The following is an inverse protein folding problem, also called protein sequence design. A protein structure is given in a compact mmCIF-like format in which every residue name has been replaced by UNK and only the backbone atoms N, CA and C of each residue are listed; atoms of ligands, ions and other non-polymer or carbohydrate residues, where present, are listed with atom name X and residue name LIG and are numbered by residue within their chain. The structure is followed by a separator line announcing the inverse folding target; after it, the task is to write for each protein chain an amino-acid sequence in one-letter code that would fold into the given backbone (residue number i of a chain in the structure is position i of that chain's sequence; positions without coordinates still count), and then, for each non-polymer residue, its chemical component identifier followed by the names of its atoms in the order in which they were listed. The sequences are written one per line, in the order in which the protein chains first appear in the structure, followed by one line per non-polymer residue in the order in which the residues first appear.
data_IF_984688204717
#
_entry.id   IF_984688204717
#
_cell.length_a   1.000
_cell.length_b   1.000
_cell.length_c   1.000
_cell.angle_alpha   90.00
_cell.angle_beta   90.00
_cell.angle_gamma   90.00
#
_symmetry.space_group_name_H-M   'P 1'
#
loop_
_entity.id
_entity.type
_entity.pdbx_description
1 polymer ?
#
# COMPACT_ATOMS: atom_id res chain seq x y z
N UNK A 1 -22.99 27.67 5.23
CA UNK A 1 -22.06 27.04 5.81
C UNK A 1 -22.33 25.67 5.53
N UNK A 2 -20.99 24.92 4.58
CA UNK A 2 -21.48 23.41 3.85
C UNK A 2 -21.54 22.42 4.81
N UNK A 3 -21.53 21.56 4.67
CA UNK A 3 -21.52 19.80 5.73
C UNK A 3 -20.09 19.72 5.46
N UNK A 4 -19.44 19.88 4.64
CA UNK A 4 -18.11 19.77 4.32
C UNK A 4 -17.36 20.30 5.41
N UNK A 5 -17.71 21.44 5.66
CA UNK A 5 -16.53 22.42 6.60
C UNK A 5 -16.52 22.02 8.06
N UNK A 6 -17.73 21.10 8.27
CA UNK A 6 -17.57 20.33 9.89
C UNK A 6 -16.91 19.11 10.24
N UNK A 7 -16.53 18.17 8.93
CA UNK A 7 -16.20 16.41 9.14
C UNK A 7 -15.23 16.97 10.29
N UNK A 8 -14.79 15.77 11.24
CA UNK A 8 -13.89 15.93 11.86
C UNK A 8 -12.37 15.36 11.80
N UNK A 9 -11.31 15.72 11.47
CA UNK A 9 -10.51 16.02 10.34
C UNK A 9 -9.36 14.52 10.51
N UNK A 10 -10.56 13.09 11.55
CA UNK A 10 -9.82 12.03 11.51
C UNK A 10 -10.85 11.15 10.85
N UNK A 11 -11.26 11.81 9.96
CA UNK A 11 -12.45 10.39 8.91
C UNK A 11 -11.40 10.59 7.46
N UNK A 12 -10.35 11.11 6.53
CA UNK A 12 -9.69 11.23 5.57
C UNK A 12 -8.70 10.42 5.75
N UNK A 13 -8.41 10.44 4.24
CA UNK A 13 -6.93 9.52 4.24
C UNK A 13 -6.17 10.42 4.23
N UNK A 14 -4.90 10.57 4.81
CA UNK A 14 -3.36 11.16 5.00
C UNK A 14 -3.68 12.45 3.41
N UNK A 15 -3.58 12.12 2.02
CA UNK A 15 -3.37 13.05 1.27
C UNK A 15 -4.26 13.91 1.25
N UNK A 16 -5.96 13.47 1.61
CA UNK A 16 -6.83 14.55 1.67
C UNK A 16 -6.96 15.46 3.19
N UNK A 17 -6.50 14.29 3.96
CA UNK A 17 -6.29 15.55 5.41
C UNK A 17 -4.79 16.54 5.31
N UNK A 18 -4.22 16.01 4.68
CA UNK A 18 -2.92 17.36 4.23
C UNK A 18 -3.33 18.23 3.54
N UNK A 19 -4.18 17.93 2.76
CA UNK A 19 -5.02 18.97 1.40
C UNK A 19 -5.68 20.09 2.09
N UNK A 20 -6.60 19.26 3.23
CA UNK A 20 -7.72 20.10 3.77
C UNK A 20 -6.78 20.68 4.98
N UNK A 21 -6.33 20.72 5.44
CA UNK A 21 -6.03 21.48 6.20
C UNK A 21 -4.82 22.62 5.81
N UNK A 22 -3.97 22.13 4.82
CA UNK A 22 -3.28 22.89 4.07
C UNK A 22 -4.21 24.11 3.46
N UNK A 23 -5.25 24.10 2.66
CA UNK A 23 -6.76 24.67 2.24
C UNK A 23 -7.09 26.16 3.58
N UNK A 24 -7.18 25.36 4.78
CA UNK A 24 -8.07 25.55 5.89
C UNK A 24 -6.76 26.75 6.49
N UNK A 25 -5.67 26.34 6.56
CA UNK A 25 -4.60 27.13 7.09
C UNK A 25 -4.27 28.83 6.09
N UNK A 26 -4.36 28.46 5.00
CA UNK A 26 -3.67 29.59 3.58
C UNK A 26 -4.73 30.10 3.54
N UNK A 27 -6.03 29.82 3.72
CA UNK A 27 -7.32 31.03 3.22
C UNK A 27 -8.28 31.04 4.64
N UNK A 28 -9.41 31.71 4.42
CA UNK A 28 -10.42 31.82 5.48
C UNK A 28 -11.27 31.37 5.02
N UNK A 29 -11.98 30.91 6.04
CA UNK A 29 -13.38 29.69 5.57
C UNK A 29 -14.54 30.60 5.63
N UNK A 30 -14.74 31.35 5.81
CA UNK A 30 -15.70 32.30 6.24
C UNK A 30 -15.83 33.45 4.45
N UNK A 31 -14.74 33.31 3.97
CA UNK A 31 -14.81 33.95 2.48
C UNK A 31 -15.12 33.04 1.15
N UNK A 32 -15.43 31.59 1.92
CA UNK A 32 -15.39 30.84 1.12
C UNK A 32 -16.69 30.75 0.24
N UNK A 33 -17.21 30.70 -0.79
CA UNK A 33 -18.43 30.77 -1.59
C UNK A 33 -18.54 29.44 -2.16
N UNK A 34 -20.08 28.78 -2.23
CA UNK A 34 -20.08 27.40 -3.04
C UNK A 34 -20.55 28.21 -4.45
N UNK A 35 -20.02 27.62 -5.15
CA UNK A 35 -20.14 27.55 -6.86
C UNK A 35 -21.08 25.96 -7.06
N UNK A 36 -22.20 26.60 -7.25
CA UNK A 36 -23.19 25.68 -8.34
C UNK A 36 -22.91 24.40 -8.90
N UNK A 37 -22.83 23.39 -8.98
CA UNK A 37 -21.80 22.16 -9.78
C UNK A 37 -22.04 22.77 -11.29
N UNK A 38 -23.52 23.34 -11.99
CA UNK A 38 -23.96 23.15 -13.09
C UNK A 38 -22.56 24.58 -13.74
N UNK A 39 -22.06 25.22 -12.71
CA UNK A 39 -20.99 26.18 -13.24
C UNK A 39 -19.36 26.06 -12.86
N UNK A 40 -19.31 24.77 -12.46
CA UNK A 40 -17.82 24.58 -12.27
C UNK A 40 -17.29 24.08 -13.61
N UNK A 41 -16.07 24.85 -13.35
CA UNK A 41 -15.00 24.52 -14.53
C UNK A 41 -14.62 22.94 -14.69
N UNK A 42 -14.33 22.74 -13.35
CA UNK A 42 -13.79 21.51 -13.16
C UNK A 42 -14.40 20.15 -13.75
N UNK A 43 -15.56 20.55 -13.36
CA UNK A 43 -16.84 19.32 -14.11
C UNK A 43 -16.42 18.46 -15.63
N UNK A 44 -16.41 19.85 -16.39
CA UNK A 44 -16.47 19.70 -17.80
C UNK A 44 -14.70 18.74 -18.09
N UNK A 45 -13.85 18.95 -17.52
CA UNK A 45 -12.70 18.10 -17.73
C UNK A 45 -12.88 16.59 -16.93
N UNK A 46 -13.60 16.38 -15.50
CA UNK A 46 -13.83 14.89 -14.93
C UNK A 46 -14.54 14.60 -15.44
N UNK A 47 -15.78 15.24 -16.26
CA UNK A 47 -16.93 13.96 -17.43
C UNK A 47 -15.99 14.08 -18.93
N UNK A 48 -15.65 14.69 -19.49
CA UNK A 48 -14.80 14.72 -20.79
C UNK A 48 -15.21 15.19 -21.21
N UNK A 49 -14.39 16.45 -22.08
CA UNK A 49 -15.05 17.26 -23.11
C UNK A 49 -13.80 17.39 -24.21
N UNK A 50 -14.26 17.10 -25.54
CA UNK A 50 -13.95 17.11 -26.83
C UNK A 50 -12.53 18.49 -27.24
N UNK A 51 -11.70 18.33 -27.30
CA UNK A 51 -10.66 19.48 -27.67
C UNK A 51 -11.00 20.75 -28.78
N UNK A 52 -11.69 20.07 -29.45
CA UNK A 52 -13.22 21.27 -30.04
C UNK A 52 -13.93 22.23 -29.11
N UNK A 53 -14.59 21.01 -28.66
CA UNK A 53 -15.55 21.82 -27.38
C UNK A 53 -15.10 22.95 -26.55
N UNK A 54 -13.68 22.32 -26.14
CA UNK A 54 -13.29 23.18 -24.91
C UNK A 54 -12.95 24.50 -25.70
N UNK A 55 -12.35 24.26 -27.14
CA UNK A 55 -11.45 25.43 -27.60
C UNK A 55 -12.85 26.49 -28.09
N UNK A 56 -13.96 25.95 -27.84
CA UNK A 56 -14.87 27.03 -28.26
C UNK A 56 -15.99 27.04 -26.83
N UNK A 57 -15.32 26.84 -26.00
CA UNK A 57 -16.47 26.84 -24.38
C UNK A 57 -16.62 28.20 -24.23
N UNK A 58 -17.05 28.61 -23.93
CA UNK A 58 -17.89 30.10 -23.47
C UNK A 58 -17.18 30.47 -21.82
N UNK A 59 -17.17 29.42 -21.35
CA UNK A 59 -16.84 29.69 -19.44
C UNK A 59 -15.31 29.10 -19.15
N UNK A 60 -14.67 27.83 -19.71
CA UNK A 60 -13.48 27.58 -20.22
C UNK A 60 -12.43 28.43 -19.51
N UNK A 61 -11.96 29.72 -20.65
CA UNK A 61 -11.30 30.81 -20.78
C UNK A 61 -11.33 31.68 -20.13
N UNK A 62 -12.87 32.11 -20.61
CA UNK A 62 -13.01 33.83 -19.84
C UNK A 62 -13.48 33.50 -18.10
N UNK A 63 -13.65 32.10 -17.60
CA UNK A 63 -14.27 32.14 -16.46
C UNK A 63 -15.85 32.42 -16.43
N UNK A 64 -16.66 31.73 -15.45
CA UNK A 64 -17.94 32.08 -15.10
C UNK A 64 -18.38 33.68 -14.84
N UNK A 65 -19.45 33.95 -15.63
CA UNK A 65 -19.81 35.86 -15.10
C UNK A 65 -19.60 36.12 -13.84
N UNK A 66 -20.27 35.32 -13.07
CA UNK A 66 -20.46 35.48 -11.52
C UNK A 66 -18.84 35.81 -10.81
N UNK A 67 -17.49 35.52 -11.42
CA UNK A 67 -16.31 35.64 -11.16
C UNK A 67 -16.02 37.28 -11.82
N UNK A 68 -16.56 37.41 -12.25
CA UNK A 68 -16.18 38.83 -13.02
C UNK A 68 -17.30 40.07 -12.49
N UNK A 69 -18.57 39.72 -11.46
CA UNK A 69 -19.24 40.68 -10.65
C UNK A 69 -18.50 40.69 -9.06
N UNK A 70 -18.44 42.32 -8.98
CA UNK A 70 -18.02 43.02 -8.01
C UNK A 70 -18.90 42.52 -6.21
N UNK A 71 -20.13 42.46 -6.69
CA UNK A 71 -21.10 41.44 -5.68
C UNK A 71 -21.55 40.24 -6.01
N UNK A 72 -20.95 38.88 -6.22
CA UNK A 72 -21.39 37.69 -6.06
C UNK A 72 -22.00 37.43 -5.10
N UNK A 73 -23.77 36.84 -5.74
CA UNK A 73 -24.59 36.48 -5.07
C UNK A 73 -24.42 35.59 -4.33
N UNK A 74 -24.51 35.55 -2.58
CA UNK A 74 -24.44 34.41 -1.78
C UNK A 74 -25.45 33.86 -1.59
N UNK A 75 -25.59 32.71 -2.68
CA UNK A 75 -26.25 31.95 -2.52
C UNK A 75 -26.52 30.89 -0.60
N UNK A 76 -27.13 31.51 -0.16
CA UNK A 76 -27.35 30.85 0.78
C UNK A 76 -27.89 29.85 1.24
N UNK A 77 -27.80 28.62 0.59
CA UNK A 77 -27.60 27.08 0.72
C UNK A 77 -28.54 26.79 1.02
N UNK A 78 -30.31 27.01 0.33
CA UNK A 78 -31.35 26.56 0.96
C UNK A 78 -32.12 25.59 -0.15
N UNK A 79 -31.19 25.05 -1.08
CA UNK A 79 -31.45 24.86 -2.34
C UNK A 79 -30.70 23.33 -3.05
N UNK A 80 -29.97 22.93 -1.95
CA UNK A 80 -29.29 21.77 -2.10
C UNK A 80 -29.77 20.55 -2.09
N UNK A 81 -30.10 19.79 -3.57
CA UNK A 81 -30.71 18.70 -3.43
C UNK A 81 -29.63 17.29 -3.15
N UNK A 82 -30.31 17.02 -2.11
CA UNK A 82 -29.59 15.50 -1.45
C UNK A 82 -28.75 14.66 -1.76
N UNK A 83 -28.58 14.51 -3.28
CA UNK A 83 -28.07 14.20 -4.53
C UNK A 83 -26.24 14.10 -3.91
N UNK A 84 -26.02 15.46 -3.85
CA UNK A 84 -24.27 15.59 -3.70
C UNK A 84 -23.85 15.31 -2.93
N UNK A 85 -24.57 15.10 -1.29
CA UNK A 85 -23.99 14.35 -0.03
C UNK A 85 -23.78 13.43 -0.06
N UNK A 86 -24.38 12.20 -0.91
CA UNK A 86 -23.69 10.59 -1.18
C UNK A 86 -22.77 10.30 -1.71
N UNK A 87 -22.48 11.61 -2.64
CA UNK A 87 -21.25 11.05 -3.27
C UNK A 87 -19.93 11.49 -2.62
N UNK A 88 -19.97 12.20 -1.36
CA UNK A 88 -18.95 12.78 -0.40
C UNK A 88 -18.49 11.24 0.67
N UNK A 89 -19.61 10.58 0.91
CA UNK A 89 -19.55 9.44 1.56
C UNK A 89 -18.50 7.87 0.70
N UNK A 90 -19.17 8.05 -0.51
CA UNK A 90 -18.50 7.22 -1.71
C UNK A 90 -16.98 7.37 -1.55
N UNK A 91 -16.28 8.47 -1.51
CA UNK A 91 -15.10 8.86 -1.62
C UNK A 91 -13.96 8.39 -0.26
N UNK A 92 -15.04 8.11 0.23
CA UNK A 92 -14.43 7.69 2.25
C UNK A 92 -13.66 5.69 1.72
N UNK A 93 -13.59 5.47 0.74
CA UNK A 93 -13.23 4.29 0.05
C UNK A 93 -12.36 3.85 0.95
N UNK A 94 -12.57 2.70 1.97
CA UNK A 94 -11.39 1.79 2.01
C UNK A 94 -10.48 1.15 1.26
N UNK A 95 -9.60 1.80 0.92
CA UNK A 95 -8.68 0.55 0.08
C UNK A 95 -8.68 -0.95 0.83
N UNK A 96 -9.27 -1.63 0.20
CA UNK A 96 -8.92 -3.14 0.07
C UNK A 96 -7.64 -3.54 -0.63
N UNK A 97 -6.31 -3.72 0.12
CA UNK A 97 -5.30 -4.04 -0.78
C UNK A 97 -5.58 -5.28 -0.40
N UNK A 98 -5.61 -6.40 -1.95
CA UNK A 98 -5.31 -7.67 -2.18
C UNK A 98 -4.02 -7.96 -1.57
N UNK A 99 -3.54 -8.63 -1.05
CA UNK A 99 -2.16 -9.35 -1.40
C UNK A 99 -2.22 -10.63 -1.97
N UNK A 100 -1.43 -10.75 -3.43
CA UNK A 100 -1.78 -12.20 -3.78
C UNK A 100 -0.40 -12.89 -3.13
N UNK A 101 -0.45 -13.64 -2.53
CA UNK A 101 0.46 -14.56 -1.40
C UNK A 101 1.58 -15.31 -2.35
N UNK A 102 1.69 -15.33 -3.16
CA UNK A 102 2.92 -15.48 -4.30
C UNK A 102 4.28 -14.58 -3.37
N UNK A 103 4.76 -15.67 -2.38
CA UNK A 103 6.09 -15.30 -1.89
C UNK A 103 7.31 -15.40 -2.78
N UNK A 104 7.57 -14.74 -3.69
CA UNK A 104 8.75 -14.27 -4.31
C UNK A 104 10.27 -14.41 -3.08
N UNK A 105 11.11 -15.39 -3.65
CA UNK A 105 12.04 -14.87 -2.97
C UNK A 105 13.33 -13.02 -3.01
N UNK A 106 13.06 -13.11 -1.63
CA UNK A 106 13.83 -11.30 -1.32
C UNK A 106 14.57 -11.27 -2.55
N UNK A 107 15.57 -12.21 -3.16
CA UNK A 107 16.71 -11.59 -4.01
C UNK A 107 17.01 -13.20 -4.97
N UNK A 108 17.02 -12.89 -6.14
CA UNK A 108 17.66 -13.57 -6.85
C UNK A 108 19.08 -14.11 -6.85
N UNK A 109 19.57 -15.29 -5.85
CA UNK A 109 20.75 -15.72 -5.56
C UNK A 109 21.65 -15.95 -6.47
N UNK A 110 21.39 -16.48 -7.59
CA UNK A 110 21.95 -16.47 -8.85
C UNK A 110 22.82 -15.11 -9.60
N UNK A 111 22.27 -14.02 -9.29
CA UNK A 111 23.15 -13.10 -9.06
C UNK A 111 24.34 -12.49 -8.21
N UNK A 112 24.85 -13.58 -7.53
CA UNK A 112 25.73 -13.45 -6.36
C UNK A 112 26.47 -14.30 -6.25
N UNK A 113 27.58 -14.12 -6.47
CA UNK A 113 29.11 -14.94 -6.32
C UNK A 113 29.63 -14.88 -5.02
N UNK A 114 29.06 -14.20 -3.93
CA UNK A 114 29.67 -14.40 -2.69
C UNK A 114 28.50 -14.13 -1.43
N UNK A 115 28.37 -15.42 -0.79
CA UNK A 115 27.51 -15.65 0.54
C UNK A 115 27.24 -15.05 1.39
N UNK A 116 28.31 -14.01 1.90
CA UNK A 116 28.46 -13.31 2.82
C UNK A 116 27.94 -11.71 2.73
N UNK A 117 28.15 -11.81 1.30
CA UNK A 117 27.17 -10.27 0.82
C UNK A 117 25.90 -10.71 0.41
N UNK A 118 25.33 -11.48 0.23
CA UNK A 118 23.52 -12.00 0.04
C UNK A 118 23.36 -12.00 1.45
N UNK A 119 24.36 -12.68 2.42
CA UNK A 119 23.54 -12.72 4.03
C UNK A 119 23.66 -11.15 4.55
N UNK A 120 24.40 -10.41 4.21
CA UNK A 120 24.45 -9.17 5.01
C UNK A 120 23.48 -8.18 3.91
N UNK A 121 23.01 -8.37 2.74
CA UNK A 121 21.97 -7.46 1.81
C UNK A 121 20.67 -8.08 2.45
N UNK A 122 20.58 -9.23 2.64
CA UNK A 122 19.37 -9.99 3.25
C UNK A 122 18.82 -9.65 4.65
N UNK A 123 19.81 -9.59 5.48
CA UNK A 123 19.80 -8.87 7.21
C UNK A 123 19.73 -7.56 6.71
N UNK A 124 20.03 -6.64 6.08
CA UNK A 124 19.22 -5.29 6.02
C UNK A 124 18.33 -4.91 5.80
N UNK A 125 18.02 -5.57 4.87
CA UNK A 125 16.64 -5.27 4.35
C UNK A 125 15.50 -5.57 5.07
N UNK A 126 15.53 -7.45 5.78
CA UNK A 126 14.58 -7.96 7.03
C UNK A 126 14.80 -6.84 8.29
N UNK A 127 16.11 -6.54 8.40
CA UNK A 127 15.88 -5.27 9.57
C UNK A 127 14.87 -4.03 8.83
N UNK A 128 15.41 -3.54 7.46
CA UNK A 128 14.57 -2.54 7.27
C UNK A 128 12.71 -2.71 7.08
N UNK A 129 12.82 -3.88 6.53
CA UNK A 129 11.12 -4.38 6.89
C UNK A 129 10.19 -4.43 8.26
N UNK A 130 11.38 -4.90 9.05
CA UNK A 130 10.78 -4.43 10.63
C UNK A 130 10.67 -3.26 11.13
N UNK A 131 12.15 -2.61 11.31
CA UNK A 131 11.81 -0.79 11.40
C UNK A 131 10.16 -0.23 10.64
N UNK A 132 9.93 -1.11 9.87
CA UNK A 132 8.53 -0.63 9.14
C UNK A 132 7.29 -0.93 9.70
N UNK A 133 7.43 -2.30 10.79
CA UNK A 133 6.20 -2.41 11.40
C UNK A 133 5.79 -1.69 12.63
N UNK A 134 4.50 -1.52 12.60
CA UNK A 134 4.34 -0.16 13.78
C UNK A 134 4.68 -0.99 15.03
N UNK A 135 4.73 0.13 16.02
CA UNK A 135 5.49 -0.81 17.07
C UNK A 135 7.20 -1.76 17.62
N UNK A 136 7.60 -0.94 16.82
CA UNK A 136 9.00 -1.73 16.89
C UNK A 136 9.79 -0.46 16.89
N UNK A 137 10.88 -0.79 17.68
CA UNK A 137 12.11 0.86 17.71
C UNK A 137 12.95 0.49 16.72
N UNK A 138 13.66 1.71 16.16
CA UNK A 138 14.41 1.74 14.95
C UNK A 138 15.48 1.22 15.08
N UNK A 139 16.11 0.02 14.59
CA UNK A 139 17.49 -0.02 14.69
C UNK A 139 18.29 0.15 13.45
N UNK A 140 19.40 1.26 14.10
CA UNK A 140 20.02 1.86 13.28
C UNK A 140 22.15 1.17 13.33
N UNK A 141 21.80 0.71 14.04
CA UNK A 141 23.63 0.31 14.89
C UNK A 141 23.93 -0.58 13.71
N UNK A 142 25.12 -1.32 13.76
CA UNK A 142 25.76 -2.59 12.70
C UNK A 142 24.70 -4.11 13.02
N UNK A 143 24.70 -4.91 12.18
CA UNK A 143 24.11 -6.49 11.74
C UNK A 143 24.93 -6.96 12.60
N UNK A 144 23.77 -7.51 13.59
CA UNK A 144 23.62 -8.04 14.98
C UNK A 144 24.43 -9.65 14.11
N UNK A 145 25.02 -10.83 15.23
CA UNK A 145 24.65 -11.87 14.94
C UNK A 145 23.45 -13.05 14.78
N UNK A 146 22.85 -12.40 15.44
CA UNK A 146 21.65 -12.97 15.54
C UNK A 146 20.50 -12.46 13.93
N UNK A 147 20.31 -11.64 13.23
CA UNK A 147 20.45 -10.85 12.06
C UNK A 147 21.01 -11.70 11.18
N UNK A 148 22.48 -12.09 11.18
CA UNK A 148 22.98 -12.26 9.92
C UNK A 148 22.34 -14.07 9.86
N UNK A 149 22.37 -14.66 11.58
CA UNK A 149 21.97 -16.22 11.12
C UNK A 149 20.50 -15.93 10.53
N UNK A 150 19.40 -15.04 11.12
CA UNK A 150 17.95 -15.14 10.63
C UNK A 150 17.91 -14.98 9.08
N UNK A 151 19.40 -14.09 8.34
CA UNK A 151 19.06 -13.33 6.93
C UNK A 151 19.86 -15.13 6.75
N UNK A 152 20.56 -16.10 6.75
CA UNK A 152 21.11 -17.04 6.43
C UNK A 152 20.27 -17.84 6.41
N UNK A 153 19.14 -18.42 7.54
CA UNK A 153 18.30 -19.25 7.33
C UNK A 153 16.86 -19.36 6.39
N UNK A 154 16.57 -17.84 6.33
CA UNK A 154 15.94 -17.57 5.16
C UNK A 154 16.20 -17.85 3.94
N UNK A 155 17.53 -17.22 3.37
CA UNK A 155 18.04 -17.63 2.59
C UNK A 155 17.95 -19.32 2.07
N UNK A 156 18.61 -20.29 3.12
CA UNK A 156 18.36 -21.31 3.06
C UNK A 156 16.72 -22.33 3.04
N UNK A 157 15.65 -21.38 3.60
CA UNK A 157 14.28 -21.78 3.87
C UNK A 157 13.50 -21.40 2.07
N UNK A 158 13.98 -20.28 1.44
CA UNK A 158 13.65 -19.88 0.45
C UNK A 158 14.27 -21.04 -0.84
N UNK A 159 15.88 -21.22 -0.58
CA UNK A 159 16.62 -22.25 -1.52
C UNK A 159 15.20 -23.72 -1.36
N UNK A 160 15.48 -23.91 -0.40
CA UNK A 160 14.19 -25.44 0.03
C UNK A 160 12.76 -25.20 -0.17
N UNK A 161 12.13 -24.07 -0.48
CA UNK A 161 11.17 -23.73 -1.21
C UNK A 161 10.93 -23.83 -2.32
N UNK A 162 12.35 -23.65 -3.31
CA UNK A 162 12.06 -23.57 -4.72
C UNK A 162 12.65 -24.69 -5.28
N UNK A 163 13.41 -25.36 -4.78
CA UNK A 163 14.02 -26.69 -5.04
C UNK A 163 13.53 -27.69 -4.73
N UNK A 164 12.82 -27.60 -3.52
CA UNK A 164 12.04 -29.29 -2.87
C UNK A 164 10.83 -28.89 -3.21
N UNK A 165 10.43 -27.84 -3.76
CA UNK A 165 8.67 -27.13 -3.47
C UNK A 165 7.64 -28.21 -3.35
N UNK A 166 8.06 -29.66 -3.97
CA UNK A 166 6.77 -30.28 -3.72
C UNK A 166 6.96 -31.01 -2.74
N UNK A 167 8.16 -31.39 -2.10
CA UNK A 167 8.34 -32.36 -1.11
C UNK A 167 7.96 -31.44 0.09
N UNK A 168 8.43 -30.20 0.60
CA UNK A 168 8.29 -28.51 0.93
C UNK A 168 6.70 -29.01 1.25
N UNK A 169 6.07 -28.80 0.35
CA UNK A 169 4.23 -28.81 0.61
C UNK A 169 3.96 -29.85 0.97
N UNK A 170 4.35 -31.23 0.76
CA UNK A 170 3.57 -32.56 1.19
C UNK A 170 4.37 -32.77 3.12
N UNK A 171 5.70 -32.28 3.20
CA UNK A 171 6.08 -32.38 4.79
C UNK A 171 4.99 -31.25 5.62
N UNK A 172 4.78 -29.40 4.92
CA UNK A 172 4.01 -29.05 5.84
C UNK A 172 2.66 -29.27 5.86
N UNK A 173 1.97 -30.10 4.72
CA UNK A 173 0.84 -30.55 4.90
C UNK A 173 0.63 -32.17 5.53
N UNK A 174 1.55 -32.21 6.34
CA UNK A 174 1.92 -33.70 6.91
C UNK A 174 1.10 -34.84 6.28
N UNK A 175 1.36 -34.86 5.11
CA UNK A 175 1.17 -35.83 3.82
C UNK A 175 2.65 -36.62 3.91
N UNK A 176 2.36 -38.54 3.37
CA UNK A 176 3.26 -39.00 3.53
C UNK A 176 4.34 -38.60 2.47
N UNK A 177 5.50 -38.91 2.29
CA UNK A 177 6.55 -38.05 1.27
C UNK A 177 6.14 -38.95 -0.05
N UNK A 178 5.94 -38.65 -1.15
CA UNK A 178 5.61 -39.76 -2.02
C UNK A 178 7.40 -40.22 -2.55
N UNK A 179 6.80 -41.66 -2.56
CA UNK A 179 8.32 -42.80 -2.74
C UNK A 179 9.38 -42.22 -3.74
N UNK A 180 8.97 -41.45 -4.47
CA UNK A 180 9.93 -41.33 -6.03
C UNK A 180 10.85 -40.29 -5.67
N UNK A 181 10.78 -39.62 -4.54
CA UNK A 181 11.74 -38.62 -4.43
C UNK A 181 13.38 -38.65 -4.02
N UNK A 182 14.49 -37.72 -4.41
CA UNK A 182 16.04 -37.73 -4.14
C UNK A 182 15.89 -37.96 -2.67
N UNK A 183 15.16 -36.81 -1.74
CA UNK A 183 14.86 -36.78 -0.09
C UNK A 183 14.26 -37.85 0.54
N UNK A 184 13.45 -38.78 0.22
CA UNK A 184 12.93 -40.00 0.71
C UNK A 184 13.54 -40.48 1.37
N UNK A 185 14.59 -41.32 0.89
CA UNK A 185 15.88 -41.90 1.59
C UNK A 185 16.37 -41.33 2.69
N UNK A 186 16.38 -40.08 2.74
CA UNK A 186 16.57 -39.53 4.39
C UNK A 186 16.07 -38.47 5.44
N UNK A 187 14.72 -39.17 5.07
CA UNK A 187 13.81 -38.91 5.97
C UNK A 187 13.67 -37.57 6.68
N UNK A 188 13.65 -36.62 5.88
CA UNK A 188 13.30 -34.86 6.22
C UNK A 188 12.15 -34.50 7.58
N UNK A 189 12.87 -33.89 7.78
CA UNK A 189 11.47 -33.01 8.92
C UNK A 189 11.68 -31.50 9.50
N UNK A 190 10.84 -30.81 9.49
CA UNK A 190 10.72 -29.43 9.80
C UNK A 190 11.84 -29.62 10.98
N UNK A 191 12.33 -28.38 11.38
CA UNK A 191 12.67 -27.67 12.65
C UNK A 191 11.98 -26.97 13.26
N UNK A 192 11.69 -26.25 14.14
CA UNK A 192 10.64 -24.87 14.98
C UNK A 192 10.99 -23.48 13.68
N UNK A 193 11.78 -23.45 13.15
CA UNK A 193 12.13 -22.46 12.67
C UNK A 193 11.54 -22.69 10.75
N UNK A 194 11.19 -23.74 10.43
CA UNK A 194 10.00 -24.05 9.18
C UNK A 194 11.03 -24.20 8.26
N UNK A 195 12.45 -24.90 8.83
CA UNK A 195 13.33 -25.21 7.86
C UNK A 195 13.57 -26.47 8.01
N UNK A 196 13.49 -27.18 6.51
CA UNK A 196 13.62 -28.82 6.01
C UNK A 196 15.22 -29.57 6.56
N UNK A 197 15.53 -30.25 7.50
CA UNK A 197 16.44 -30.61 8.16
C UNK A 197 16.79 -32.26 7.96
N UNK A 198 17.82 -32.93 7.56
CA UNK A 198 17.86 -34.32 7.64
C UNK A 198 18.03 -34.76 9.42
N UNK A 199 17.03 -35.96 9.69
CA UNK A 199 17.61 -36.83 10.90
C UNK A 199 18.67 -37.40 10.65
N UNK A 200 19.75 -37.42 11.39
CA UNK A 200 20.76 -38.15 11.64
C UNK A 200 20.41 -39.16 12.48
N UNK A 201 21.68 -40.62 12.14
CA UNK A 201 21.18 -41.88 13.23
C UNK A 201 21.17 -41.40 14.56
N UNK A 202 21.20 -40.01 15.31
CA UNK A 202 21.83 -40.35 16.89
C UNK A 202 20.49 -39.44 17.67
N UNK A 203 19.02 -40.12 17.53
CA UNK A 203 18.10 -39.81 17.96
C UNK A 203 18.08 -41.09 18.69
N UNK A 204 18.77 -40.70 20.03
CA UNK A 204 17.85 -41.85 21.65
C UNK A 204 16.77 -41.54 22.17
#
# INVERSE_FOLDING_TARGET
MHPLDQGKDNVWMQFVRNRVSEIREKTNPNRWLHCAGKGFLADKLTRGISAQALVNDEIWFPGPPWLLQTNVPCNKSSDIVDTELNCVEEERRKVVVTFQTNIEPLLNLDNYSDLDKVIRISSYVLRFANNCRSNTENVIDNLTADELINAEKYCVRCVQQTEFETEYEEIKHHKSVTRSFKLFSINPMFIEDGLLCLVGRLQK
#
